data_IF_401498967553
#
_entry.id   IF_401498967553
#
_cell.length_a   1.000
_cell.length_b   1.000
_cell.length_c   1.000
_cell.angle_alpha   90.00
_cell.angle_beta   90.00
_cell.angle_gamma   90.00
#
_symmetry.space_group_name_H-M   'P 1'
#
loop_
_entity.id
_entity.type
_entity.pdbx_description
1 polymer ?
#
# COMPACT_ATOMS: atom_id res chain seq x y z
N UNK A 1 8.17 2.59 9.18
CA UNK A 1 8.11 2.59 10.82
C UNK A 1 7.95 1.35 11.64
N UNK A 2 8.45 1.91 12.88
CA UNK A 2 8.57 0.57 13.94
C UNK A 2 8.54 1.14 15.17
N UNK A 3 8.29 0.23 15.92
CA UNK A 3 8.35 0.85 17.74
C UNK A 3 10.25 0.72 17.98
N UNK A 4 11.04 0.79 17.43
CA UNK A 4 12.51 0.74 17.35
C UNK A 4 12.48 2.07 17.69
N UNK A 5 13.43 2.67 18.29
CA UNK A 5 14.49 3.89 18.76
C UNK A 5 15.01 4.49 17.19
N UNK A 6 14.98 5.68 16.85
CA UNK A 6 16.02 6.44 16.23
C UNK A 6 17.16 5.92 15.78
N UNK A 7 18.24 5.98 17.00
CA UNK A 7 19.39 5.12 17.39
C UNK A 7 19.74 3.64 16.75
N UNK A 8 18.34 3.01 17.01
CA UNK A 8 18.20 1.08 16.38
C UNK A 8 18.08 1.82 14.74
N UNK A 9 17.51 2.67 14.29
CA UNK A 9 17.27 2.65 13.02
C UNK A 9 18.43 3.35 12.51
N UNK A 10 19.21 4.22 13.01
CA UNK A 10 20.52 4.83 12.30
C UNK A 10 21.63 3.61 12.32
N UNK A 11 21.58 2.79 13.30
CA UNK A 11 22.55 1.53 13.27
C UNK A 11 22.08 0.63 12.22
N UNK A 12 21.06 0.18 12.13
CA UNK A 12 20.27 -0.61 10.69
C UNK A 12 21.07 -0.39 9.89
N UNK A 13 20.63 0.53 9.42
CA UNK A 13 21.09 1.90 8.15
C UNK A 13 22.62 1.83 7.75
N UNK A 14 23.43 1.97 8.81
CA UNK A 14 24.66 2.35 8.69
C UNK A 14 25.21 0.79 8.74
N UNK A 15 24.91 -0.08 9.15
CA UNK A 15 25.63 -1.50 9.73
C UNK A 15 25.10 -2.79 8.90
N UNK A 16 23.46 -2.82 8.25
CA UNK A 16 23.55 -3.64 7.43
C UNK A 16 22.15 -2.62 6.20
N UNK A 17 22.03 -1.80 5.88
CA UNK A 17 20.89 -1.50 4.99
C UNK A 17 21.87 -0.78 3.79
N UNK A 18 22.64 -0.17 4.53
CA UNK A 18 24.00 0.37 3.32
C UNK A 18 24.39 -0.65 2.56
N UNK A 19 24.66 -1.83 3.22
CA UNK A 19 25.49 -2.82 2.37
C UNK A 19 24.47 -3.52 1.28
N UNK A 20 23.06 -3.68 1.86
CA UNK A 20 22.37 -4.36 0.64
C UNK A 20 21.75 -3.50 -0.37
N UNK A 21 21.74 -2.08 0.03
CA UNK A 21 21.32 -0.91 -0.86
C UNK A 21 22.54 0.57 -0.79
N UNK A 22 22.69 0.80 -2.70
CA UNK A 22 23.64 1.48 -2.25
C UNK A 22 23.20 3.19 -2.25
N UNK A 23 24.13 3.82 -0.61
CA UNK A 23 23.41 4.64 -0.10
C UNK A 23 22.43 4.74 0.90
N UNK A 24 21.97 3.63 1.26
CA UNK A 24 21.47 3.17 2.17
C UNK A 24 19.76 3.17 1.95
N UNK A 25 19.12 3.19 2.89
CA UNK A 25 17.47 3.47 2.84
C UNK A 25 17.26 5.59 2.61
N UNK A 26 16.41 5.06 1.13
CA UNK A 26 16.55 7.12 0.63
C UNK A 26 14.81 7.49 1.33
N UNK A 27 14.77 7.14 2.24
CA UNK A 27 13.91 7.35 2.93
C UNK A 27 13.62 7.37 4.07
N UNK A 28 12.42 8.22 4.89
CA UNK A 28 12.55 8.45 6.36
C UNK A 28 12.38 6.97 7.05
N UNK A 29 12.60 6.46 8.19
CA UNK A 29 12.23 5.55 9.38
C UNK A 29 12.06 5.78 10.36
N UNK A 30 10.50 5.91 10.46
CA UNK A 30 9.89 6.49 11.71
C UNK A 30 10.11 5.90 12.48
N UNK A 31 10.34 6.38 13.69
CA UNK A 31 10.40 5.56 15.17
C UNK A 31 9.02 5.78 16.29
N UNK A 32 8.28 4.64 16.51
CA UNK A 32 6.90 5.05 17.39
C UNK A 32 7.55 3.71 18.28
N UNK A 33 7.68 4.58 18.98
CA UNK A 33 8.73 3.58 20.54
C UNK A 33 7.43 3.13 21.34
N UNK A 34 6.15 4.09 21.29
CA UNK A 34 5.18 3.97 22.24
C UNK A 34 4.07 3.13 21.71
N UNK A 35 4.02 2.85 20.42
CA UNK A 35 3.05 2.04 19.73
C UNK A 35 2.33 3.10 19.30
N UNK A 36 1.90 4.18 19.25
CA UNK A 36 1.09 5.27 19.52
C UNK A 36 0.05 5.17 17.86
N UNK A 37 1.14 5.74 17.11
CA UNK A 37 0.71 5.53 15.60
C UNK A 37 0.03 4.33 15.27
N UNK A 38 0.66 2.88 15.51
CA UNK A 38 0.48 1.89 14.94
C UNK A 38 -0.87 1.42 15.83
N UNK A 39 -1.34 1.97 17.28
CA UNK A 39 -2.31 1.93 17.94
C UNK A 39 -3.57 2.17 16.87
N UNK A 40 -3.16 4.04 16.87
CA UNK A 40 -4.14 4.56 15.95
C UNK A 40 -4.74 3.76 14.59
N UNK A 41 -3.60 2.89 13.48
CA UNK A 41 -3.57 2.36 12.74
C UNK A 41 -4.01 1.23 12.38
N UNK A 42 -4.41 0.43 13.55
CA UNK A 42 -5.11 -0.54 14.02
C UNK A 42 -4.21 -1.83 13.87
N UNK A 43 -2.77 -1.56 13.61
CA UNK A 43 -1.77 -2.47 13.85
C UNK A 43 -0.58 -3.24 15.12
N UNK A 44 -1.12 -2.13 16.32
CA UNK A 44 0.15 -2.65 17.12
C UNK A 44 -0.59 -3.82 17.64
N UNK A 45 0.46 -4.70 18.55
CA UNK A 45 -0.31 -5.59 19.30
C UNK A 45 0.49 -5.18 20.95
N UNK A 46 -0.26 -4.82 21.63
CA UNK A 46 -0.02 -4.75 23.14
C UNK A 46 0.80 -5.77 23.98
N UNK A 47 0.54 -7.18 23.48
CA UNK A 47 0.90 -8.08 24.31
C UNK A 47 2.17 -8.23 23.74
N UNK A 48 2.43 -8.21 22.59
CA UNK A 48 3.90 -8.35 21.79
C UNK A 48 4.77 -7.12 21.78
N UNK A 49 4.48 -6.11 22.34
CA UNK A 49 4.86 -4.82 22.27
C UNK A 49 5.58 -4.33 20.65
N UNK A 50 4.46 -5.07 19.58
CA UNK A 50 5.50 -4.75 18.15
C UNK A 50 4.54 -4.53 17.07
N UNK A 51 4.57 -3.77 16.17
CA UNK A 51 3.43 -3.77 14.78
C UNK A 51 3.56 -4.88 14.13
N UNK A 52 2.39 -4.92 13.41
CA UNK A 52 2.02 -6.30 13.07
C UNK A 52 2.29 -5.19 11.26
N UNK A 53 2.50 -6.38 10.14
CA UNK A 53 3.33 -5.53 8.70
C UNK A 53 1.97 -5.08 8.04
N UNK A 54 1.72 -3.84 8.69
CA UNK A 54 0.75 -2.87 8.30
C UNK A 54 1.54 -2.06 7.02
N UNK A 55 0.85 -2.00 5.98
CA UNK A 55 1.49 -0.75 4.62
C UNK A 55 -0.29 -0.17 4.57
N UNK A 56 -0.19 1.11 4.45
CA UNK A 56 -1.23 2.23 4.48
C UNK A 56 -1.13 3.31 2.79
N UNK A 57 -1.82 3.58 1.43
CA UNK A 57 -1.82 4.57 0.69
C UNK A 57 -2.82 5.34 1.44
N UNK A 58 -2.29 6.78 1.30
CA UNK A 58 -2.87 7.76 1.95
C UNK A 58 -2.60 8.58 0.46
N UNK A 59 -3.98 9.63 0.28
CA UNK A 59 -3.75 10.06 -1.22
C UNK A 59 -3.45 11.77 -0.18
N UNK A 60 -3.31 12.70 -0.94
CA UNK A 60 -2.80 13.81 -1.11
C UNK A 60 -3.99 14.84 -0.17
N UNK A 61 -5.29 14.15 -0.04
CA UNK A 61 -6.23 14.81 1.04
C UNK A 61 -6.30 14.35 2.53
N UNK A 62 -5.25 13.39 2.21
CA UNK A 62 -4.92 12.79 3.46
C UNK A 62 -5.87 11.96 4.20
N UNK A 63 -6.72 10.67 3.18
CA UNK A 63 -7.80 9.98 2.88
C UNK A 63 -6.84 8.53 2.93
N UNK A 64 -7.09 8.13 3.38
CA UNK A 64 -6.89 6.11 3.32
C UNK A 64 -7.75 5.70 2.06
N UNK A 65 -6.57 5.57 1.09
CA UNK A 65 -7.22 4.78 -0.38
C UNK A 65 -7.27 3.31 0.09
N UNK A 66 -6.38 2.47 0.65
CA UNK A 66 -6.20 1.27 0.67
C UNK A 66 -5.42 1.01 1.70
N UNK A 67 -5.07 -0.40 2.23
CA UNK A 67 -4.42 -0.73 3.44
C UNK A 67 -4.54 -2.24 3.01
N UNK A 68 -3.40 -2.81 3.63
CA UNK A 68 -2.92 -4.44 3.78
C UNK A 68 -2.34 -4.54 4.84
N UNK A 69 -2.66 -5.69 5.60
CA UNK A 69 -2.06 -5.80 6.97
C UNK A 69 -1.57 -7.62 6.95
N UNK A 70 -0.22 -7.96 7.41
CA UNK A 70 0.05 -9.12 7.19
C UNK A 70 0.52 -9.32 8.80
N UNK A 71 0.39 -10.74 9.02
CA UNK A 71 0.87 -11.28 9.71
C UNK A 71 2.96 -11.45 9.80
N UNK A 72 3.51 -11.37 10.42
CA UNK A 72 5.08 -11.03 10.86
C UNK A 72 5.71 -12.66 9.46
N UNK A 73 4.95 -13.80 9.51
CA UNK A 73 6.11 -14.82 8.60
C UNK A 73 5.87 -14.26 7.11
N UNK A 74 4.69 -13.48 6.81
CA UNK A 74 4.91 -13.44 5.07
C UNK A 74 4.93 -11.76 4.66
N UNK A 75 5.89 -11.84 3.86
CA UNK A 75 6.20 -10.14 3.46
C UNK A 75 5.91 -10.19 2.17
N UNK A 76 5.27 -8.55 2.46
CA UNK A 76 4.44 -7.77 1.33
C UNK A 76 5.02 -7.98 0.04
N UNK A 77 4.18 -7.75 -1.16
CA UNK A 77 4.32 -7.01 -2.67
C UNK A 77 4.14 -6.47 -2.91
N UNK A 78 5.45 -5.73 -2.99
CA UNK A 78 6.06 -4.14 -4.02
C UNK A 78 5.46 -3.88 -4.85
N UNK A 79 5.10 -4.98 -6.26
CA UNK A 79 4.60 -4.65 -7.26
C UNK A 79 2.93 -4.30 -7.15
N UNK A 80 2.14 -5.37 -6.28
CA UNK A 80 1.02 -4.85 -6.37
C UNK A 80 0.85 -3.69 -5.16
N UNK A 81 1.75 -3.22 -4.74
CA UNK A 81 1.50 -1.58 -3.90
C UNK A 81 1.54 -0.47 -5.12
N UNK A 82 2.77 -0.62 -6.02
CA UNK A 82 2.76 0.04 -7.31
C UNK A 82 1.51 -0.08 -8.03
N UNK A 83 0.92 -1.21 -8.32
CA UNK A 83 -0.15 -1.21 -9.02
C UNK A 83 -1.29 -0.30 -8.44
N UNK A 84 -1.52 -0.91 -7.13
CA UNK A 84 -2.60 -0.14 -6.32
C UNK A 84 -2.10 1.70 -6.70
N UNK A 85 -0.85 2.02 -5.98
CA UNK A 85 -0.92 3.69 -6.62
C UNK A 85 -1.29 3.78 -7.98
N UNK A 86 -0.58 3.32 -8.45
CA UNK A 86 -1.22 3.45 -10.44
C UNK A 86 -2.52 3.70 -10.14
N UNK A 87 -3.26 2.81 -9.90
CA UNK A 87 -4.79 2.81 -9.99
C UNK A 87 -5.66 3.72 -9.25
N UNK A 88 -5.08 4.27 -7.73
CA UNK A 88 -5.80 5.21 -7.58
C UNK A 88 -5.15 6.51 -8.23
N UNK A 89 -4.16 7.04 -8.54
CA UNK A 89 -4.01 8.18 -9.08
C UNK A 89 -4.80 8.10 -10.98
N UNK A 90 -5.22 6.79 -11.05
CA UNK A 90 -5.99 7.35 -12.73
C UNK A 90 -6.95 7.18 -12.21
N UNK A 91 -7.84 6.95 -11.04
CA UNK A 91 -9.10 7.42 -10.90
C UNK A 91 -9.07 8.79 -9.73
N UNK A 92 -8.34 8.81 -9.57
CA UNK A 92 -8.11 10.50 -8.58
C UNK A 92 -8.14 11.42 -10.43
N UNK A 93 -7.03 10.93 -11.21
CA UNK A 93 -7.01 11.63 -12.39
C UNK A 93 -8.68 12.06 -13.31
N UNK A 94 -9.03 10.96 -13.13
CA UNK A 94 -10.57 11.18 -13.89
C UNK A 94 -11.53 11.79 -13.28
N UNK A 95 -11.28 12.00 -11.94
CA UNK A 95 -12.30 12.96 -10.71
C UNK A 95 -13.30 11.54 -10.38
N UNK A 96 -12.89 10.81 -10.36
CA UNK A 96 -13.90 9.50 -10.12
C UNK A 96 -15.16 8.41 -11.00
N UNK A 97 -14.69 9.45 -12.56
CA UNK A 97 -15.66 8.79 -13.64
C UNK A 97 -14.85 7.64 -14.26
N UNK A 98 -14.02 7.31 -13.46
CA UNK A 98 -13.26 6.28 -14.37
C UNK A 98 -12.97 4.67 -12.83
N UNK A 99 -12.90 3.85 -13.23
CA UNK A 99 -12.82 3.06 -12.45
C UNK A 99 -12.07 1.81 -12.84
N UNK A 100 -11.22 1.39 -11.72
CA UNK A 100 -9.72 0.32 -12.53
C UNK A 100 -10.12 -1.27 -12.27
N UNK A 101 -11.04 -2.30 -13.14
CA UNK A 101 -11.19 -3.63 -12.61
C UNK A 101 -10.39 -4.46 -11.92
N UNK A 102 -10.42 -5.86 -11.55
CA UNK A 102 -9.48 -6.68 -10.55
C UNK A 102 -7.84 -6.80 -11.96
N UNK A 103 -7.19 -6.83 -11.33
CA UNK A 103 -5.57 -6.94 -12.20
C UNK A 103 -5.22 -5.72 -12.99
N UNK A 104 -6.30 -4.53 -12.88
CA UNK A 104 -5.70 -3.36 -13.80
C UNK A 104 -4.59 -3.13 -14.06
N UNK A 105 -3.76 -2.78 -14.89
CA UNK A 105 -2.05 -1.81 -14.72
C UNK A 105 -2.55 -0.87 -15.86
N UNK A 106 -1.96 0.25 -15.94
CA UNK A 106 -1.58 1.51 -16.75
C UNK A 106 -1.85 0.62 -17.93
N UNK A 107 -2.19 1.62 -18.94
CA UNK A 107 -2.51 0.78 -20.61
C UNK A 107 -4.05 -0.23 -20.76
N UNK A 108 -4.44 -0.58 -19.59
CA UNK A 108 -5.82 -1.65 -19.60
C UNK A 108 -6.59 -1.00 -19.51
N UNK A 109 -7.80 -1.41 -19.59
CA UNK A 109 -8.95 -1.07 -19.90
C UNK A 109 -9.38 -0.71 -18.67
N UNK A 110 -10.07 0.51 -18.73
CA UNK A 110 -10.71 0.95 -17.30
C UNK A 110 -12.65 0.87 -17.95
N UNK A 111 -13.19 1.07 -16.65
CA UNK A 111 -14.85 0.79 -16.63
C UNK A 111 -15.06 1.99 -16.29
N UNK A 112 -16.13 2.61 -16.86
CA UNK A 112 -16.76 4.22 -16.80
C UNK A 112 -18.15 3.69 -15.97
N UNK A 113 -18.17 4.22 -14.76
CA UNK A 113 -19.71 3.84 -13.70
C UNK A 113 -20.20 4.30 -14.15
N UNK A 114 -21.83 3.89 -13.92
CA UNK A 114 -22.95 4.31 -14.36
C UNK A 114 -24.19 3.20 -14.40
N UNK A 115 -25.34 3.57 -14.28
CA UNK A 115 -26.73 2.42 -14.40
C UNK A 115 -26.59 1.37 -15.44
N UNK A 116 -26.22 2.06 -16.67
CA UNK A 116 -25.97 1.00 -17.65
C UNK A 116 -25.04 -0.43 -17.37
N UNK A 117 -24.09 -0.18 -16.65
CA UNK A 117 -22.99 -1.01 -16.30
C UNK A 117 -23.51 -2.20 -15.17
N UNK A 118 -24.92 -1.54 -14.13
CA UNK A 118 -25.43 -2.21 -13.31
C UNK A 118 -25.64 -3.93 -13.67
N UNK A 119 -25.16 -4.69 -13.21
CA UNK A 119 -25.41 -6.51 -13.80
C UNK A 119 -24.55 -6.40 -14.96
N UNK A 120 -24.24 -5.67 -16.14
CA UNK A 120 -23.70 -5.65 -17.09
C UNK A 120 -22.37 -5.54 -17.41
N UNK A 121 -21.26 -5.41 -16.16
CA UNK A 121 -19.79 -5.46 -16.38
C UNK A 121 -19.35 -6.71 -17.27
N UNK A 122 -19.71 -7.70 -16.88
CA UNK A 122 -19.70 -8.80 -18.20
C UNK A 122 -19.31 -8.91 -19.13
N UNK A 123 -19.80 -7.87 -19.92
CA UNK A 123 -20.35 -7.53 -21.49
C UNK A 123 -19.22 -6.38 -21.72
N UNK A 124 -18.24 -6.14 -20.86
CA UNK A 124 -17.02 -5.01 -21.00
C UNK A 124 -16.11 -5.52 -20.70
N UNK A 125 -15.93 -6.29 -19.34
CA UNK A 125 -14.91 -6.81 -18.85
C UNK A 125 -14.91 -8.42 -18.14
N UNK A 126 -13.76 -9.17 -18.86
CA UNK A 126 -13.91 -10.83 -18.39
C UNK A 126 -13.29 -10.70 -17.45
N UNK A 127 -12.88 -12.05 -16.50
CA UNK A 127 -12.22 -12.70 -15.67
C UNK A 127 -11.00 -13.10 -15.98
N UNK A 128 -10.48 -13.61 -17.35
CA UNK A 128 -9.14 -13.40 -18.15
C UNK A 128 -8.47 -12.25 -18.11
N UNK A 129 -9.06 -11.11 -18.43
CA UNK A 129 -8.32 -9.94 -18.81
C UNK A 129 -8.10 -9.49 -17.37
N UNK A 130 -8.22 -9.87 -16.14
CA UNK A 130 -7.72 -9.87 -14.60
C UNK A 130 -6.08 -10.13 -14.41
N UNK A 131 -5.71 -10.94 -15.67
CA UNK A 131 -3.95 -11.13 -15.37
C UNK A 131 -3.83 -11.28 -16.43
N UNK A 132 -2.14 -11.15 -16.42
CA UNK A 132 -1.41 -10.71 -17.71
C UNK A 132 -0.98 -12.05 -18.53
#
# INVERSE_FOLDING_TARGET
>A
MSVDSVFVHKMWNDNELSKMVKGGIPFAMLSDGGGRVGSVYGVYDPDAGVEMRGRFIIDPDGVIQGYEVLTPPVGRNVSETMRQIQAFQHVRKSKGTEATPSGWKPGKKTLKPGPDLVGNVWKVWKTSMAFD
#
